data_IF_698626308390
#
_entry.id   IF_698626308390
#
_cell.length_a   1.000
_cell.length_b   1.000
_cell.length_c   1.000
_cell.angle_alpha   90.00
_cell.angle_beta   90.00
_cell.angle_gamma   90.00
#
_symmetry.space_group_name_H-M   'P 1'
#
loop_
_entity.id
_entity.type
_entity.pdbx_description
1 polymer ?
#
# COMPACT_ATOMS: atom_id res chain seq x y z
N UNK A 1 8.43 12.98 -21.83
CA UNK A 1 6.92 12.99 -21.80
C UNK A 1 6.83 13.75 -21.18
N UNK A 2 5.76 14.92 -21.10
CA UNK A 2 5.04 15.70 -19.94
C UNK A 2 3.94 14.52 -19.10
N UNK A 3 4.37 14.22 -18.10
CA UNK A 3 3.17 13.61 -17.00
C UNK A 3 2.61 14.94 -16.43
N UNK A 4 1.47 14.21 -16.06
CA UNK A 4 0.15 14.94 -15.34
C UNK A 4 0.04 14.23 -13.56
N UNK A 5 0.30 15.74 -12.85
CA UNK A 5 -0.25 15.17 -11.32
C UNK A 5 -1.62 14.90 -11.52
N UNK A 6 -2.09 13.95 -10.85
CA UNK A 6 -3.87 14.11 -10.57
C UNK A 6 -3.74 14.01 -8.96
N UNK A 7 -4.90 15.53 -8.45
CA UNK A 7 -4.93 15.70 -7.02
C UNK A 7 -5.73 14.05 -6.55
N UNK A 8 -5.44 13.52 -5.49
CA UNK A 8 -5.77 12.55 -4.61
C UNK A 8 -6.45 12.62 -3.45
N UNK A 9 -7.06 11.93 -3.20
CA UNK A 9 -7.21 11.59 -1.39
C UNK A 9 -7.36 10.42 -0.56
N UNK A 10 -5.89 10.93 0.07
CA UNK A 10 -5.56 9.88 0.99
C UNK A 10 -6.50 9.66 2.68
N UNK A 11 -6.34 8.71 2.76
CA UNK A 11 -6.94 8.13 4.82
C UNK A 11 -5.39 7.76 5.19
N UNK A 12 -4.67 8.41 6.41
CA UNK A 12 -3.82 8.09 7.17
C UNK A 12 -3.67 8.09 8.43
N UNK A 13 -3.30 7.44 9.08
CA UNK A 13 -3.15 7.57 10.95
C UNK A 13 -1.80 7.82 11.64
N UNK A 14 -2.25 8.69 12.28
CA UNK A 14 -1.17 9.54 12.55
C UNK A 14 -0.35 8.00 13.95
N UNK A 15 1.06 7.92 13.94
CA UNK A 15 1.84 6.86 14.64
C UNK A 15 1.51 7.30 16.36
N UNK A 16 0.97 7.96 16.72
CA UNK A 16 0.58 8.56 18.17
C UNK A 16 1.09 7.06 19.13
N UNK A 17 0.37 5.80 18.72
CA UNK A 17 0.42 4.69 19.61
C UNK A 17 1.45 3.43 18.93
N UNK A 18 2.29 3.95 17.87
CA UNK A 18 2.78 2.97 17.18
C UNK A 18 4.07 2.59 18.32
N UNK A 19 4.31 1.35 17.81
CA UNK A 19 5.43 0.27 18.86
C UNK A 19 5.39 -1.33 17.85
N UNK A 20 6.75 -1.57 18.07
CA UNK A 20 7.03 -3.17 17.52
C UNK A 20 7.11 -3.81 18.88
N UNK A 21 5.79 -4.32 19.53
CA UNK A 21 5.96 -5.54 20.05
C UNK A 21 4.98 -6.91 19.90
N UNK A 22 5.13 -7.35 18.81
CA UNK A 22 5.14 -8.48 18.36
C UNK A 22 5.77 -8.66 16.97
N UNK A 23 5.71 -10.02 16.44
CA UNK A 23 6.39 -10.57 15.11
C UNK A 23 5.44 -10.69 14.79
N UNK A 24 4.62 -10.15 12.97
CA UNK A 24 3.54 -10.94 12.43
C UNK A 24 3.81 -11.03 10.72
N UNK A 25 5.73 -10.05 10.36
CA UNK A 25 6.60 -10.22 9.30
C UNK A 25 7.71 -10.52 9.71
N UNK A 26 8.88 -10.49 8.92
CA UNK A 26 9.76 -10.76 9.06
C UNK A 26 11.06 -9.48 9.40
N UNK A 27 10.12 -8.49 9.12
CA UNK A 27 10.77 -7.23 9.22
C UNK A 27 10.98 -6.53 11.21
N UNK A 28 9.36 -6.89 11.50
CA UNK A 28 9.47 -6.73 13.28
C UNK A 28 10.49 -7.36 13.45
N UNK A 29 11.08 -6.76 14.67
CA UNK A 29 12.49 -6.94 15.51
C UNK A 29 11.62 -6.70 17.04
N UNK A 30 11.12 -7.01 17.80
CA UNK A 30 11.01 -6.62 19.51
C UNK A 30 12.09 -5.93 19.94
N UNK A 31 12.79 -6.70 19.67
CA UNK A 31 13.80 -6.31 20.34
C UNK A 31 14.93 -4.59 19.94
N UNK A 32 14.33 -4.08 18.75
CA UNK A 32 14.69 -3.13 18.29
C UNK A 32 13.05 -2.17 18.71
N UNK A 33 13.60 -1.13 19.65
CA UNK A 33 12.69 0.20 19.86
C UNK A 33 12.11 1.08 18.52
N UNK A 34 10.83 1.31 18.67
CA UNK A 34 10.21 2.70 17.55
C UNK A 34 10.92 3.97 18.21
N UNK A 35 11.98 5.00 17.86
CA UNK A 35 11.82 6.49 18.65
C UNK A 35 10.31 6.96 18.05
N UNK A 36 9.66 7.17 19.00
CA UNK A 36 7.86 7.80 19.04
C UNK A 36 8.04 8.87 18.07
N UNK A 37 9.10 10.00 18.46
CA UNK A 37 8.99 11.30 17.96
C UNK A 37 9.51 10.74 17.02
N UNK A 38 10.70 10.50 16.21
CA UNK A 38 11.23 10.43 15.10
C UNK A 38 10.11 9.79 14.28
N UNK A 39 9.44 8.52 14.25
CA UNK A 39 8.26 8.26 13.44
C UNK A 39 7.25 9.13 13.36
N UNK A 40 6.80 10.35 14.72
CA UNK A 40 5.76 10.95 14.23
C UNK A 40 6.36 11.94 13.28
N UNK A 41 7.59 12.32 13.37
CA UNK A 41 8.29 13.65 12.26
C UNK A 41 8.36 12.86 10.87
N UNK A 42 8.45 11.71 10.54
CA UNK A 42 8.68 11.13 9.41
C UNK A 42 7.24 11.25 8.87
N UNK A 43 6.51 10.67 9.73
CA UNK A 43 5.00 10.09 8.75
C UNK A 43 4.52 11.89 8.72
N UNK A 44 4.77 13.00 9.58
CA UNK A 44 4.22 14.31 9.08
C UNK A 44 4.90 14.73 8.07
N UNK A 45 6.25 14.75 7.66
CA UNK A 45 6.80 14.95 6.49
C UNK A 45 6.25 14.55 5.65
N UNK A 46 5.34 13.09 5.58
CA UNK A 46 4.92 12.20 3.96
C UNK A 46 3.08 13.22 3.93
N UNK A 47 2.91 12.79 5.35
CA UNK A 47 1.50 13.78 5.25
C UNK A 47 1.58 15.17 4.94
N UNK A 48 2.51 15.94 5.34
CA UNK A 48 2.89 17.28 4.49
C UNK A 48 3.01 17.24 2.99
N UNK A 49 3.71 16.53 2.46
CA UNK A 49 4.31 16.26 1.01
C UNK A 49 3.11 16.08 0.09
N UNK A 50 2.04 15.07 1.09
CA UNK A 50 0.89 15.08 0.18
C UNK A 50 0.29 16.00 -0.13
N UNK A 51 0.35 16.96 0.87
CA UNK A 51 -0.56 18.13 1.11
C UNK A 51 -0.12 19.22 0.31
N UNK A 52 1.24 19.13 -0.03
CA UNK A 52 2.21 20.79 -0.42
C UNK A 52 1.86 20.11 -2.46
N UNK A 53 1.64 18.75 -2.16
CA UNK A 53 1.53 18.30 -3.84
C UNK A 53 0.13 18.74 -3.77
N UNK A 54 -0.77 19.15 -3.61
CA UNK A 54 -2.50 19.42 -3.87
C UNK A 54 -3.62 18.08 -3.46
N UNK A 55 -2.74 16.77 -2.56
CA UNK A 55 -3.71 16.02 -2.09
C UNK A 55 -4.23 16.42 -0.83
N UNK A 56 -5.38 16.35 -1.08
CA UNK A 56 -6.31 15.94 0.49
C UNK A 56 -5.71 14.54 1.23
N UNK A 57 -5.57 14.63 2.69
CA UNK A 57 -5.45 13.80 3.78
C UNK A 57 -6.22 13.99 4.65
N UNK A 58 -6.84 13.07 4.81
CA UNK A 58 -8.36 12.69 6.11
C UNK A 58 -7.27 11.51 6.90
N UNK A 59 -7.83 12.12 8.03
CA UNK A 59 -7.07 11.08 9.29
C UNK A 59 -8.20 10.20 10.22
N UNK A 60 -7.56 9.15 10.36
CA UNK A 60 -8.27 7.91 11.10
C UNK A 60 -7.68 8.36 12.51
N UNK A 61 -8.37 8.66 13.45
CA UNK A 61 -7.90 8.23 15.20
C UNK A 61 -6.93 7.07 15.12
N UNK A 62 -6.17 7.11 15.86
CA UNK A 62 -5.22 5.99 16.27
C UNK A 62 -5.97 5.64 17.83
N UNK A 63 -5.82 4.06 17.92
CA UNK A 63 -6.24 3.84 19.16
C UNK A 63 -5.05 2.82 19.90
N UNK A 64 -4.95 3.10 21.12
CA UNK A 64 -3.38 3.08 22.26
C UNK A 64 -3.22 1.55 22.02
N UNK A 65 -4.49 0.51 22.08
CA UNK A 65 -4.33 -1.10 21.65
C UNK A 65 -3.91 -1.44 20.29
N UNK A 66 -4.08 -0.18 19.54
CA UNK A 66 -4.07 -1.33 17.88
C UNK A 66 -2.26 -0.51 17.31
N UNK A 67 -1.20 -0.55 17.35
CA UNK A 67 -0.38 -0.10 17.23
C UNK A 67 0.04 0.33 15.68
N UNK A 68 -0.39 -1.10 14.97
CA UNK A 68 -0.33 -0.92 13.40
C UNK A 68 -1.37 0.08 12.80
N UNK A 69 -2.30 0.31 13.34
CA UNK A 69 -3.16 1.33 12.57
C UNK A 69 -2.91 2.49 11.83
N UNK A 70 -1.43 2.69 12.16
CA UNK A 70 -0.47 3.80 10.72
C UNK A 70 -0.54 3.04 9.80
N UNK A 71 -0.28 2.18 9.14
CA UNK A 71 -0.32 1.12 8.40
C UNK A 71 -1.93 1.18 8.00
N UNK A 72 -2.83 2.45 7.10
CA UNK A 72 -3.93 2.39 7.06
C UNK A 72 -4.59 2.09 5.34
N UNK A 73 -3.42 1.62 4.46
CA UNK A 73 -3.46 0.98 3.54
C UNK A 73 -4.45 -0.36 3.52
N UNK A 74 -4.13 -1.06 4.90
CA UNK A 74 -4.42 -1.96 5.38
C UNK A 74 -6.12 -2.68 5.86
N UNK A 75 -6.96 -1.38 5.95
CA UNK A 75 -8.05 -1.38 6.67
C UNK A 75 -8.92 -1.57 5.56
N UNK A 76 -9.26 -1.23 4.21
CA UNK A 76 -10.04 -1.27 3.29
C UNK A 76 -9.83 -1.21 1.84
N UNK A 77 -10.11 -1.48 0.39
CA UNK A 77 -10.23 -1.42 -0.50
C UNK A 77 -11.22 0.00 -0.84
N UNK A 78 -11.06 1.12 -1.69
CA UNK A 78 -12.10 1.66 -2.62
C UNK A 78 -11.61 1.84 -3.72
N UNK A 79 -13.02 2.06 -4.85
CA UNK A 79 -13.09 2.20 -6.38
C UNK A 79 -14.47 2.65 -6.09
N UNK A 80 -14.52 3.74 -6.80
CA UNK A 80 -15.31 4.53 -7.39
C UNK A 80 -16.51 4.69 -5.86
N UNK A 81 -16.10 5.42 -5.02
CA UNK A 81 -16.87 5.32 -3.71
C UNK A 81 -17.06 4.17 -3.03
N UNK A 82 -17.35 2.70 -4.13
CA UNK A 82 -17.73 1.68 -3.04
C UNK A 82 -16.57 0.82 -2.05
N UNK A 83 -16.41 0.28 -1.16
CA UNK A 83 -15.71 0.20 0.27
C UNK A 83 -15.93 -1.63 0.45
N UNK A 84 -14.62 -2.42 0.32
CA UNK A 84 -14.76 -3.41 0.84
C UNK A 84 -13.65 -3.16 2.01
N UNK A 85 -14.10 -3.81 2.73
CA UNK A 85 -13.27 -3.56 4.20
C UNK A 85 -12.49 -4.79 4.08
N UNK A 86 -11.51 -5.00 5.34
CA UNK A 86 -10.41 -5.49 5.39
C UNK A 86 -11.14 -6.94 6.58
N UNK A 87 -10.70 -7.87 6.50
CA UNK A 87 -10.39 -8.96 7.75
C UNK A 87 -9.03 -9.89 7.35
N UNK A 88 -8.40 -9.12 8.74
CA UNK A 88 -7.09 -9.33 8.75
C UNK A 88 -6.57 -10.99 8.90
N UNK A 89 -5.14 -11.35 8.71
CA UNK A 89 -4.41 -12.46 8.82
C UNK A 89 -4.66 -12.95 10.03
N UNK A 90 -3.98 -12.00 10.78
CA UNK A 90 -3.18 -12.31 12.01
C UNK A 90 -4.44 -11.26 12.90
N UNK A 91 -4.68 -11.87 14.35
CA UNK A 91 -5.63 -11.38 15.44
C UNK A 91 -4.70 -10.36 15.86
N UNK A 92 -4.11 -9.62 16.06
CA UNK A 92 -3.26 -8.68 16.66
C UNK A 92 -3.75 -7.50 15.56
N UNK A 93 -4.52 -7.75 14.35
CA UNK A 93 -4.94 -6.26 13.58
C UNK A 93 -6.46 -6.73 13.94
N UNK A 94 -7.32 -7.46 14.37
CA UNK A 94 -8.99 -7.47 14.06
C UNK A 94 -9.82 -6.51 14.14
N UNK A 95 -9.13 -5.72 15.21
CA UNK A 95 -9.72 -4.39 15.78
C UNK A 95 -9.58 -3.33 14.97
N UNK A 96 -8.88 -2.94 14.37
CA UNK A 96 -8.40 -1.92 13.18
C UNK A 96 -9.59 -2.16 11.90
N UNK A 97 -9.86 -3.03 11.79
CA UNK A 97 -11.21 -3.23 10.55
C UNK A 97 -11.94 -2.56 10.96
N UNK A 98 -12.60 -2.34 12.45
CA UNK A 98 -13.68 -1.92 13.21
C UNK A 98 -13.22 -0.18 12.74
N UNK A 99 -12.45 -0.33 13.53
CA UNK A 99 -12.20 1.34 13.25
C UNK A 99 -12.22 2.09 11.85
N UNK A 100 -11.67 1.47 11.16
CA UNK A 100 -11.41 1.74 9.33
C UNK A 100 -13.20 1.86 9.38
N UNK A 101 -14.13 1.04 9.34
CA UNK A 101 -15.58 0.82 9.01
C UNK A 101 -16.17 1.79 9.91
N UNK A 102 -16.13 2.41 11.27
CA UNK A 102 -16.62 3.47 11.92
C UNK A 102 -16.12 4.61 10.70
N UNK A 103 -14.98 4.84 10.52
CA UNK A 103 -14.51 6.21 9.63
C UNK A 103 -15.29 6.08 8.65
N UNK A 104 -15.05 5.22 8.00
CA UNK A 104 -15.84 5.37 6.70
C UNK A 104 -17.41 5.55 6.41
N UNK A 105 -18.72 5.20 7.61
CA UNK A 105 -19.40 5.53 8.16
C UNK A 105 -19.57 6.97 8.21
N UNK A 106 -18.98 7.51 8.99
CA UNK A 106 -18.85 8.89 9.85
C UNK A 106 -18.78 9.53 8.96
N UNK A 107 -17.76 9.23 7.70
CA UNK A 107 -17.43 10.24 6.92
C UNK A 107 -18.20 9.91 5.46
N UNK A 108 -19.48 9.98 5.57
CA UNK A 108 -20.85 9.38 4.35
C UNK A 108 -20.80 8.18 3.31
N UNK A 109 -19.53 7.13 3.54
CA UNK A 109 -19.43 6.20 2.73
C UNK A 109 -20.69 5.56 3.34
N UNK A 110 -21.57 5.22 1.99
CA UNK A 110 -22.79 4.41 2.44
C UNK A 110 -22.73 2.67 1.83
N UNK A 111 -22.25 2.69 0.64
CA UNK A 111 -21.94 1.23 0.03
C UNK A 111 -21.10 0.70 0.59
N UNK A 112 -20.66 -0.12 1.76
CA UNK A 112 -19.62 -0.98 2.50
C UNK A 112 -19.82 -2.26 2.32
N UNK A 113 -19.14 -3.07 2.09
CA UNK A 113 -18.82 -4.59 2.11
C UNK A 113 -18.49 -5.26 3.33
N UNK A 114 -18.52 -5.64 4.31
CA UNK A 114 -18.02 -6.54 5.04
C UNK A 114 -17.28 -7.33 4.25
N UNK A 115 -16.20 -7.81 4.29
CA UNK A 115 -15.39 -9.17 3.61
C UNK A 115 -16.01 -10.03 4.56
N UNK A 116 -15.77 -11.25 3.42
CA UNK A 116 -16.73 -12.62 3.89
C UNK A 116 -15.23 -13.60 3.75
N UNK A 117 -14.12 -12.99 3.25
CA UNK A 117 -12.70 -13.64 2.84
C UNK A 117 -11.55 -12.74 3.45
N UNK A 118 -10.56 -13.61 3.85
CA UNK A 118 -9.42 -12.86 4.43
C UNK A 118 -8.57 -11.84 3.23
N UNK A 119 -8.55 -10.64 4.01
CA UNK A 119 -7.78 -9.75 2.55
C UNK A 119 -7.80 -8.53 4.05
N UNK A 120 -6.41 -7.94 3.16
CA UNK A 120 -5.55 -6.82 3.87
C UNK A 120 -5.52 -5.43 2.72
N UNK A 121 -6.73 -5.50 2.25
CA UNK A 121 -7.30 -4.05 1.43
C UNK A 121 -5.90 -3.35 0.85
N UNK A 122 -5.69 -2.14 0.70
CA UNK A 122 -4.55 -1.69 -0.44
C UNK A 122 -2.69 -2.62 -0.28
N UNK A 123 -3.29 -3.33 0.83
CA UNK A 123 -1.29 -3.72 1.21
C UNK A 123 -1.70 -5.17 0.23
N UNK A 124 -2.50 -5.89 0.00
CA UNK A 124 -2.82 -7.27 -1.07
C UNK A 124 -3.38 -6.34 -2.70
N UNK A 125 -4.26 -5.49 -2.30
CA UNK A 125 -5.04 -5.03 -3.78
C UNK A 125 -4.82 -3.64 -4.18
N UNK A 126 -3.91 -4.04 -5.53
CA UNK A 126 -3.41 -2.59 -6.18
C UNK A 126 -4.25 -2.32 -7.15
N UNK A 127 -5.05 -1.45 -7.50
CA UNK A 127 -6.26 -0.72 -7.96
C UNK A 127 -5.02 0.43 -9.46
N UNK A 128 -5.34 -0.52 -10.95
CA UNK A 128 -5.16 -0.05 -12.05
C UNK A 128 -6.20 0.94 -12.85
N UNK A 129 -6.26 0.96 -13.98
CA UNK A 129 -6.90 1.46 -14.85
C UNK A 129 -8.38 0.10 -15.24
N UNK A 130 -7.24 -0.80 -15.57
CA UNK A 130 -8.12 -1.73 -16.53
C UNK A 130 -8.17 -3.62 -15.54
N UNK A 131 -7.50 -3.46 -14.15
CA UNK A 131 -7.40 -4.28 -13.43
C UNK A 131 -7.43 -4.24 -12.05
N UNK A 132 -8.42 -4.76 -11.10
CA UNK A 132 -7.43 -5.17 -9.67
C UNK A 132 -6.44 -6.24 -9.65
N UNK A 133 -5.43 -5.38 -9.47
CA UNK A 133 -4.04 -6.54 -8.99
C UNK A 133 -4.02 -7.05 -7.43
N UNK A 134 -4.05 -8.75 -7.42
CA UNK A 134 -4.65 -9.16 -5.95
C UNK A 134 -3.57 -10.22 -5.84
N UNK A 135 -2.49 -9.52 -4.30
CA UNK A 135 -1.75 -10.34 -3.78
C UNK A 135 -2.16 -11.74 -3.79
N UNK A 136 -1.88 -12.79 -3.04
CA UNK A 136 -1.80 -13.59 -2.36
C UNK A 136 -0.65 -14.39 -2.24
N UNK A 137 -0.52 -15.42 -0.84
CA UNK A 137 0.32 -16.54 -0.53
C UNK A 137 0.82 -16.46 1.07
N UNK A 138 0.54 -15.48 1.38
CA UNK A 138 0.75 -14.88 3.34
C UNK A 138 -0.18 -14.20 3.90
N UNK A 139 -0.98 -13.39 3.29
CA UNK A 139 -2.08 -12.37 4.29
C UNK A 139 -3.54 -12.60 3.32
N UNK A 140 -3.64 -12.64 2.02
CA UNK A 140 -5.05 -12.53 1.38
C UNK A 140 -5.11 -13.65 0.75
N UNK A 141 -5.97 -14.18 1.56
CA UNK A 141 -6.92 -15.33 0.90
C UNK A 141 -7.02 -15.54 -0.83
N UNK A 142 -6.80 -16.72 -1.74
CA UNK A 142 -6.98 -16.63 -3.07
C UNK A 142 -8.81 -16.24 -3.02
N UNK A 143 -9.74 -16.85 -2.55
CA UNK A 143 -11.30 -16.40 -2.07
C UNK A 143 -11.72 -14.91 -1.67
N UNK A 144 -10.83 -14.31 -1.44
CA UNK A 144 -11.04 -12.86 -1.59
C UNK A 144 -11.34 -12.17 -3.03
N UNK A 145 -10.56 -13.01 -3.87
CA UNK A 145 -10.01 -12.26 -5.02
C UNK A 145 -11.35 -12.05 -5.81
N UNK A 146 -12.42 -13.52 -6.27
CA UNK A 146 -13.59 -13.36 -6.50
C UNK A 146 -14.52 -12.71 -5.97
N UNK A 147 -14.67 -12.52 -4.23
CA UNK A 147 -15.39 -11.41 -3.98
C UNK A 147 -14.79 -9.71 -4.07
N UNK A 148 -13.74 -9.39 -4.27
CA UNK A 148 -13.51 -8.05 -4.66
C UNK A 148 -14.27 -7.87 -5.77
N UNK A 149 -13.84 -9.14 -6.77
CA UNK A 149 -14.53 -8.55 -8.75
C UNK A 149 -15.73 -8.55 -8.44
N UNK A 150 -16.53 -9.52 -7.88
CA UNK A 150 -18.03 -9.23 -7.70
C UNK A 150 -18.69 -8.19 -7.14
N UNK A 151 -17.74 -8.16 -6.20
CA UNK A 151 -18.22 -6.62 -5.47
C UNK A 151 -18.01 -5.22 -6.38
N UNK A 152 -16.61 -5.01 -7.02
CA UNK A 152 -15.87 -4.09 -7.56
C UNK A 152 -16.64 -4.00 -9.26
N UNK A 153 -16.72 -5.31 -9.72
CA UNK A 153 -17.13 -5.32 -10.76
C UNK A 153 -15.88 -4.88 -11.95
N UNK A 154 -14.21 -5.14 -11.22
CA UNK A 154 -13.26 -5.03 -12.09
C UNK A 154 -12.84 -6.59 -12.21
N UNK A 155 -12.17 -6.98 -13.64
CA UNK A 155 -11.35 -7.96 -13.46
C UNK A 155 -10.07 -8.25 -12.48
N UNK A 156 -9.95 -8.78 -11.77
CA UNK A 156 -8.89 -9.52 -10.39
C UNK A 156 -8.21 -10.04 -10.98
N UNK A 157 -6.65 -9.59 -11.05
CA UNK A 157 -5.89 -10.63 -11.00
C UNK A 157 -5.08 -11.23 -10.05
N UNK A 158 -5.31 -12.13 -9.75
CA UNK A 158 -4.36 -13.03 -8.71
C UNK A 158 -2.70 -13.03 -9.16
N UNK A 159 -2.14 -12.52 -8.18
CA UNK A 159 -0.67 -12.86 -8.03
C UNK A 159 -0.36 -13.37 -6.99
N UNK A 160 0.57 -14.82 -7.21
CA UNK A 160 1.31 -15.06 -5.86
C UNK A 160 2.85 -14.67 -5.51
N UNK A 161 2.99 -14.30 -4.52
CA UNK A 161 3.87 -13.98 -3.75
C UNK A 161 5.30 -15.26 -3.23
N UNK A 162 5.89 -15.21 -3.08
CA UNK A 162 6.80 -16.81 -3.03
C UNK A 162 8.10 -16.18 -2.11
N UNK A 163 8.08 -14.84 -1.55
CA UNK A 163 9.15 -14.47 -0.55
C UNK A 163 8.33 -13.64 0.48
N UNK A 164 8.36 -14.19 1.60
CA UNK A 164 7.84 -13.52 2.97
C UNK A 164 8.19 -12.22 3.39
N UNK A 165 9.77 -11.41 2.91
CA UNK A 165 9.62 -10.63 3.32
C UNK A 165 9.00 -9.86 2.28
N UNK A 166 8.23 -10.09 1.49
CA UNK A 166 7.40 -9.49 0.33
C UNK A 166 5.89 -10.04 0.65
N UNK A 167 5.30 -9.81 2.11
CA UNK A 167 4.22 -10.52 2.18
C UNK A 167 2.64 -9.85 1.58
N UNK A 168 3.26 -8.48 1.19
CA UNK A 168 2.10 -7.89 1.06
C UNK A 168 2.17 -7.16 -0.45
N UNK A 169 1.06 -7.36 -1.30
CA UNK A 169 1.50 -7.12 -2.99
C UNK A 169 1.96 -5.18 -2.96
N UNK A 170 1.87 -4.83 -1.97
CA UNK A 170 2.56 -3.05 -2.25
C UNK A 170 3.61 -3.14 -1.46
N UNK A 171 4.73 -4.12 -0.69
CA UNK A 171 6.04 -4.36 -0.47
C UNK A 171 6.87 -4.67 -2.28
N UNK A 172 5.89 -5.53 -3.16
CA UNK A 172 6.68 -5.71 -4.43
C UNK A 172 5.81 -5.49 -5.47
N UNK A 173 5.02 -4.42 -5.49
CA UNK A 173 4.71 -4.03 -6.67
C UNK A 173 4.27 -2.26 -6.14
N UNK A 174 4.15 -1.90 -6.88
CA UNK A 174 3.83 -0.03 -7.19
C UNK A 174 2.94 0.26 -8.59
N UNK A 175 1.51 0.76 -8.48
CA UNK A 175 0.92 1.66 -9.74
C UNK A 175 1.77 2.99 -9.65
N UNK A 176 2.46 3.13 -10.86
CA UNK A 176 2.80 3.76 -11.22
C UNK A 176 1.98 5.23 -11.28
N UNK A 177 0.96 5.17 -12.81
CA UNK A 177 -0.11 5.73 -13.27
C UNK A 177 -1.14 4.32 -13.64
N UNK A 178 -2.28 4.84 -13.24
CA UNK A 178 -3.13 4.02 -12.72
C UNK A 178 -3.80 4.29 -14.15
N UNK A 179 -4.14 5.48 -14.88
CA UNK A 179 -4.81 5.65 -16.12
C UNK A 179 -4.03 5.24 -17.08
N UNK A 180 -2.63 5.06 -17.11
CA UNK A 180 -1.65 4.19 -18.30
C UNK A 180 -1.45 2.76 -17.96
N UNK A 181 -2.19 2.24 -16.86
CA UNK A 181 -1.81 0.93 -16.12
C UNK A 181 -0.06 0.80 -16.14
N UNK A 182 0.39 1.60 -15.68
CA UNK A 182 1.98 1.47 -15.50
C UNK A 182 2.33 1.22 -14.42
N UNK A 183 3.09 0.47 -13.96
CA UNK A 183 3.94 -0.52 -12.73
C UNK A 183 5.13 0.22 -12.83
N UNK A 184 5.43 -0.72 -11.40
CA UNK A 184 6.98 -1.38 -10.96
C UNK A 184 6.79 -2.62 -9.65
N UNK A 185 7.58 -3.12 -10.34
CA UNK A 185 7.44 -4.68 -9.18
C UNK A 185 9.08 -5.13 -9.24
N UNK A 186 8.89 -5.80 -8.44
CA UNK A 186 10.03 -6.73 -8.45
C UNK A 186 9.98 -8.10 -8.60
N UNK A 187 10.13 -8.75 -9.95
CA UNK A 187 10.13 -10.08 -10.13
C UNK A 187 10.18 -11.36 -9.34
N UNK A 188 10.83 -11.21 -8.39
CA UNK A 188 11.64 -12.13 -7.52
C UNK A 188 10.89 -12.17 -6.46
N UNK A 189 9.80 -11.44 -6.29
CA UNK A 189 8.56 -11.63 -5.08
C UNK A 189 7.62 -12.54 -5.55
N UNK A 190 7.63 -12.80 -6.98
CA UNK A 190 6.34 -13.24 -7.52
C UNK A 190 6.71 -15.13 -8.04
N UNK A 191 5.40 -16.14 -7.84
CA UNK A 191 5.97 -17.30 -8.70
C UNK A 191 6.18 -17.15 -10.37
N UNK A 192 6.46 -18.01 -11.02
CA UNK A 192 6.86 -17.98 -12.43
C UNK A 192 5.89 -17.84 -13.60
N UNK A 193 4.49 -17.96 -12.77
CA UNK A 193 3.10 -17.72 -13.62
C UNK A 193 2.49 -16.26 -13.50
N UNK A 194 2.79 -16.21 -12.23
CA UNK A 194 2.53 -15.05 -11.83
C UNK A 194 3.39 -13.48 -12.84
N UNK A 195 5.07 -14.29 -12.34
CA UNK A 195 5.64 -13.07 -13.01
C UNK A 195 5.16 -13.37 -14.95
N UNK A 196 4.65 -14.47 -15.55
CA UNK A 196 4.57 -14.32 -16.97
C UNK A 196 3.12 -13.99 -17.28
N UNK A 197 2.30 -13.56 -15.90
CA UNK A 197 1.29 -12.96 -16.09
C UNK A 197 1.70 -11.14 -16.36
N UNK A 198 1.92 -11.09 -15.23
CA UNK A 198 2.82 -9.33 -14.92
C UNK A 198 3.38 -9.04 -16.61
N UNK A 199 3.99 -9.88 -17.05
CA UNK A 199 5.20 -9.42 -18.67
C UNK A 199 4.31 -9.46 -19.60
N UNK A 200 3.06 -10.25 -19.38
CA UNK A 200 2.04 -10.31 -20.77
C UNK A 200 1.12 -8.84 -20.45
N UNK A 201 1.00 -8.44 -19.51
CA UNK A 201 -0.04 -7.72 -18.89
C UNK A 201 0.46 -5.91 -19.02
N UNK A 202 1.64 -6.23 -18.50
CA UNK A 202 2.27 -4.71 -18.35
C UNK A 202 3.87 -5.15 -18.87
N UNK A 203 4.55 -5.23 -20.11
CA UNK A 203 5.25 -5.45 -20.76
C UNK A 203 6.64 -4.52 -20.80
N UNK A 204 5.68 -2.93 -20.69
CA UNK A 204 6.62 -1.90 -20.38
C UNK A 204 7.28 -1.41 -18.71
N UNK A 205 6.51 -2.64 -18.03
CA UNK A 205 6.77 -2.58 -16.44
C UNK A 205 8.11 -1.76 -16.23
N UNK A 206 8.51 -0.94 -15.12
CA UNK A 206 9.95 -0.92 -14.87
C UNK A 206 10.04 -1.86 -13.49
N UNK A 207 11.22 -2.53 -13.74
CA UNK A 207 11.83 -3.90 -12.80
C UNK A 207 12.32 -3.44 -11.62
N UNK A 208 12.34 -3.00 -10.52
CA UNK A 208 13.12 -2.93 -9.32
C UNK A 208 14.05 -4.10 -8.98
N UNK A 209 15.45 -3.98 -8.63
CA UNK A 209 16.28 -4.59 -7.74
C UNK A 209 16.24 -5.58 -6.69
N UNK A 210 17.34 -6.15 -6.45
CA UNK A 210 16.67 -6.99 -4.95
C UNK A 210 17.01 -5.35 -4.38
N UNK A 211 18.11 -5.06 -4.25
CA UNK A 211 18.95 -3.53 -3.43
C UNK A 211 17.69 -2.96 -3.00
N UNK A 212 17.04 -1.94 -4.35
CA UNK A 212 15.82 -1.33 -4.32
C UNK A 212 14.13 -2.01 -3.80
N UNK A 213 14.20 -3.09 -3.88
CA UNK A 213 13.26 -3.67 -3.46
C UNK A 213 13.07 -4.09 -1.92
N UNK A 214 14.39 -4.29 -1.23
CA UNK A 214 14.71 -5.07 0.65
C UNK A 214 14.46 -3.67 0.68
N UNK A 215 14.94 -2.45 0.22
CA UNK A 215 14.73 -1.15 0.67
C UNK A 215 13.40 -0.33 0.82
N UNK A 216 12.66 -1.37 0.65
CA UNK A 216 11.14 -0.75 0.32
C UNK A 216 10.82 0.05 -1.16
N UNK A 217 11.30 0.45 -1.75
CA UNK A 217 10.78 0.47 -3.02
C UNK A 217 9.82 0.84 -3.54
N UNK A 218 9.49 -0.15 -3.85
CA UNK A 218 8.05 -0.38 -4.37
C UNK A 218 6.96 -0.35 -3.27
N UNK A 219 7.46 -0.25 -1.96
CA UNK A 219 5.92 0.65 -1.05
C UNK A 219 6.11 1.84 -1.17
N UNK A 220 5.84 2.49 -2.66
CA UNK A 220 5.25 3.96 -3.02
C UNK A 220 3.83 4.35 -3.35
N UNK A 221 3.80 5.30 -3.17
CA UNK A 221 3.10 6.20 -3.96
C UNK A 221 2.92 7.11 -5.04
N UNK A 222 2.43 7.04 -6.04
CA UNK A 222 2.30 7.81 -7.28
C UNK A 222 1.22 8.44 -7.82
N UNK A 223 1.10 9.84 -7.78
CA UNK A 223 -0.16 10.56 -8.08
C UNK A 223 -0.36 10.46 -10.14
N UNK A 224 0.57 9.53 -10.83
CA UNK A 224 0.64 9.63 -12.20
C UNK A 224 1.81 10.70 -12.66
N UNK A 225 2.90 11.41 -11.79
CA UNK A 225 3.86 12.23 -12.13
C UNK A 225 4.68 12.23 -10.65
N UNK A 226 4.52 13.03 -9.75
CA UNK A 226 5.01 12.38 -8.80
C UNK A 226 5.44 11.49 -7.88
N UNK A 227 6.58 10.33 -7.44
CA UNK A 227 6.29 9.04 -6.77
C UNK A 227 7.33 9.28 -5.81
N UNK A 228 6.61 9.08 -4.77
CA UNK A 228 7.03 9.39 -3.11
C UNK A 228 7.14 7.66 -2.87
N UNK A 229 8.96 7.78 -2.53
CA UNK A 229 9.21 6.34 -2.56
C UNK A 229 10.54 6.58 -1.19
N UNK A 230 10.57 5.05 -0.51
CA UNK A 230 11.85 5.16 0.10
C UNK A 230 12.95 5.84 -0.37
N UNK A 231 13.90 6.78 0.23
CA UNK A 231 15.19 7.63 0.10
C UNK A 231 16.34 6.40 -0.04
N UNK A 232 16.09 5.30 0.64
CA UNK A 232 16.99 3.99 0.21
C UNK A 232 17.39 3.67 -1.05
N UNK A 233 15.65 3.43 -1.77
CA UNK A 233 15.86 2.98 -3.28
C UNK A 233 16.59 3.61 -4.15
N UNK A 234 17.56 4.07 -4.02
CA UNK A 234 18.27 4.66 -5.14
C UNK A 234 18.41 4.26 -6.44
N UNK A 235 18.14 3.44 -6.88
CA UNK A 235 18.13 2.32 -7.92
C UNK A 235 16.80 3.11 -9.10
N UNK A 236 16.00 3.20 -7.93
CA UNK A 236 14.64 3.57 -8.76
C UNK A 236 14.33 5.25 -9.50
N UNK A 237 15.65 5.80 -8.79
CA UNK A 237 15.64 7.12 -8.85
C UNK A 237 15.52 8.17 -10.32
N UNK A 238 16.77 7.33 -11.13
CA UNK A 238 17.15 7.53 -12.02
C UNK A 238 16.22 7.25 -13.57
N UNK A 239 15.77 5.24 -13.19
CA UNK A 239 14.62 4.94 -13.93
C UNK A 239 13.28 5.54 -14.54
N UNK A 240 12.84 5.80 -12.62
CA UNK A 240 11.37 6.96 -12.54
C UNK A 240 12.24 8.16 -13.90
N UNK A 241 12.79 9.37 -13.57
CA UNK A 241 13.25 10.26 -14.33
C UNK A 241 13.27 9.94 -15.51
N UNK A 242 13.97 9.18 -16.21
CA UNK A 242 14.30 8.74 -17.64
C UNK A 242 12.46 8.64 -18.34
N UNK A 243 12.20 8.11 -17.37
CA UNK A 243 9.98 7.33 -17.49
C UNK A 243 9.34 9.11 -17.73
N UNK A 244 9.95 10.21 -17.09
CA UNK A 244 9.05 11.52 -16.79
C UNK A 244 8.43 11.68 -15.71
N UNK A 245 8.51 10.52 -14.46
CA UNK A 245 8.22 10.73 -13.22
C UNK A 245 9.31 12.00 -12.22
N UNK A 246 9.21 12.73 -11.87
CA UNK A 246 9.51 13.24 -10.56
C UNK A 246 9.63 12.59 -9.26
N UNK A 247 10.37 11.54 -8.75
CA UNK A 247 10.87 10.52 -7.63
C UNK A 247 11.04 11.77 -6.58
N UNK A 248 10.14 11.38 -5.23
CA UNK A 248 10.05 12.16 -4.01
C UNK A 248 11.10 11.20 -2.90
N UNK A 249 12.09 11.28 -2.63
CA UNK A 249 12.38 10.66 -1.46
C UNK A 249 12.20 10.78 0.03
N UNK A 250 11.28 10.08 0.55
CA UNK A 250 10.89 9.91 1.68
C UNK A 250 12.05 9.55 2.69
N UNK A 251 11.83 9.81 3.93
CA UNK A 251 12.47 8.83 4.98
C UNK A 251 11.59 8.96 6.60
N UNK A 252 11.33 7.16 5.75
CA UNK A 252 10.38 6.58 7.02
C UNK A 252 11.24 5.09 7.91
N UNK A 253 11.82 5.45 8.06
CA UNK A 253 13.32 4.41 8.82
C UNK A 253 12.43 4.03 10.02
N UNK A 254 11.36 4.66 10.95
CA UNK A 254 10.97 3.98 11.84
C UNK A 254 9.83 3.32 11.78
N UNK A 255 8.77 3.61 10.90
CA UNK A 255 8.19 3.12 10.53
C UNK A 255 8.10 1.68 9.88
N UNK A 256 9.81 1.69 9.09
CA UNK A 256 10.32 0.24 8.16
C UNK A 256 10.11 -0.77 9.78
N UNK A 257 10.21 -0.42 10.48
CA UNK A 257 10.62 -1.53 11.56
C UNK A 257 9.17 -2.24 11.96
N UNK A 258 8.27 -1.73 11.50
CA UNK A 258 6.85 -2.06 11.10
C UNK A 258 6.77 -3.08 10.29
N UNK A 259 7.75 -3.15 9.32
CA UNK A 259 7.31 -4.09 8.01
C UNK A 259 6.57 -3.04 6.72
N UNK A 260 6.64 -1.32 7.06
CA UNK A 260 5.66 -0.81 6.12
C UNK A 260 6.69 0.83 5.84
N UNK A 261 6.11 1.14 4.68
CA UNK A 261 6.38 2.60 4.02
C UNK A 261 5.54 3.32 3.51
N UNK A 262 5.67 4.00 2.72
CA UNK A 262 4.85 5.43 2.12
C UNK A 262 3.43 5.01 1.79
N UNK A 263 3.47 3.67 0.64
CA UNK A 263 2.09 2.82 1.00
C UNK A 263 1.16 2.10 1.71
N UNK A 264 2.27 1.50 2.54
CA UNK A 264 1.45 1.29 4.24
C UNK A 264 0.52 2.20 4.76
N UNK A 265 0.87 3.34 4.62
CA UNK A 265 0.89 4.15 5.93
C UNK A 265 -0.31 5.14 4.71
N UNK A 266 -0.68 5.06 3.83
CA UNK A 266 -1.41 5.57 3.25
C UNK A 266 -2.50 4.61 1.78
N UNK A 267 -3.89 4.56 2.38
CA UNK A 267 -5.14 4.32 1.65
C UNK A 267 -5.25 5.65 0.90
N UNK A 268 -5.95 5.12 -0.22
CA UNK A 268 -6.68 5.98 -1.53
C UNK A 268 -8.10 6.09 -1.62
N UNK A 269 -8.31 7.48 -1.49
CA UNK A 269 -10.13 7.49 -1.45
C UNK A 269 -10.84 7.47 -2.73
N UNK A 270 -10.36 6.67 -3.71
CA UNK A 270 -11.10 6.69 -4.40
C UNK A 270 -12.69 6.79 -5.03
N UNK A 271 -13.00 7.84 -5.20
CA UNK A 271 -14.44 8.66 -5.24
C UNK A 271 -15.08 8.36 -6.58
#
# INVERSE_FOLDING_TARGET
MNRDATPRRYLMCAPTHFRVTYSINPWMDPSKPVDLPLAQTQWEDLRDRYRSLGHTVELLTPRPDLPDMVFAANGATVIGGRVLGALFAYRERYEEAEAHREWFRDNGFTDIREPDHVNEGEGDFAVTASYLLAGRGFRSSPLSHDEAQEFFGLPVIGLDLVDPRYYHLDTALCVLDAAADEIMYYPDAFSPGSRAVLRRLFPDALLAREADAAAFGLNSVSDGRHVLLPQAATGLLDPLRDRGFEPVPMDLGELLKGGGSVKCCTQELRG
#
